data_IF_048982726717
#
_entry.id   IF_048982726717
#
_cell.length_a   1.000
_cell.length_b   1.000
_cell.length_c   1.000
_cell.angle_alpha   90.00
_cell.angle_beta   90.00
_cell.angle_gamma   90.00
#
_symmetry.space_group_name_H-M   'P 1'
#
loop_
_entity.id
_entity.type
_entity.pdbx_description
1 polymer ?
#
# COMPACT_ATOMS: atom_id res chain seq x y z
N UNK A 1 14.62 38.97 12.03
CA UNK A 1 13.29 39.17 12.35
C UNK A 1 12.50 38.00 12.79
N UNK A 2 12.23 37.42 13.52
CA UNK A 2 11.37 36.66 13.82
C UNK A 2 9.39 37.06 13.37
N UNK A 3 9.09 36.58 12.59
CA UNK A 3 7.63 36.75 12.84
C UNK A 3 7.16 35.67 13.44
N UNK A 4 5.77 36.86 14.41
CA UNK A 4 5.54 36.00 15.32
C UNK A 4 4.06 35.70 14.79
N UNK A 5 4.19 33.88 15.16
CA UNK A 5 2.91 33.60 14.29
C UNK A 5 1.72 33.97 15.44
N UNK A 6 1.01 34.88 14.44
CA UNK A 6 -0.54 34.82 14.99
C UNK A 6 -1.34 34.16 15.27
N UNK A 7 -1.86 33.76 16.63
CA UNK A 7 -3.23 32.66 16.48
C UNK A 7 -4.44 33.29 15.72
N UNK A 8 -5.00 33.04 14.65
CA UNK A 8 -6.41 33.24 14.59
C UNK A 8 -7.24 33.17 15.17
N UNK A 9 -8.43 33.37 15.71
CA UNK A 9 -9.27 33.56 17.17
C UNK A 9 -10.53 32.97 15.51
N UNK A 10 -11.31 32.28 15.61
CA UNK A 10 -12.52 32.49 14.87
C UNK A 10 -13.66 33.79 15.02
N UNK A 11 -13.34 34.09 13.88
CA UNK A 11 -14.02 35.41 13.71
C UNK A 11 -13.22 36.45 13.49
N UNK A 12 -11.88 36.40 12.71
CA UNK A 12 -11.09 37.24 11.84
C UNK A 12 -11.19 37.06 11.06
N UNK A 13 -10.69 37.86 9.60
CA UNK A 13 -10.60 37.53 8.20
C UNK A 13 -9.43 36.76 8.38
N UNK A 14 -9.42 35.71 7.54
CA UNK A 14 -8.12 34.46 7.82
C UNK A 14 -7.49 35.44 6.34
N UNK A 15 -6.07 36.17 6.38
CA UNK A 15 -5.59 36.40 5.15
C UNK A 15 -4.62 35.39 4.79
N UNK A 16 -4.11 36.00 3.09
CA UNK A 16 -3.03 35.03 2.91
C UNK A 16 -1.51 35.04 3.39
N UNK A 17 -1.44 33.64 3.64
CA UNK A 17 0.14 34.05 4.14
C UNK A 17 0.09 32.36 5.35
N UNK A 18 0.65 32.75 6.37
CA UNK A 18 0.88 31.49 7.02
C UNK A 18 0.18 31.99 8.12
N UNK A 19 -0.70 30.47 9.15
CA UNK A 19 -1.55 31.12 10.00
C UNK A 19 -2.01 29.74 10.78
N UNK A 20 -2.48 30.17 12.06
CA UNK A 20 -2.72 28.77 13.05
C UNK A 20 -4.81 28.66 12.84
N UNK A 21 -5.38 27.82 13.21
CA UNK A 21 -6.52 27.47 13.47
C UNK A 21 -7.28 26.44 14.28
N UNK A 22 -7.55 26.86 15.54
CA UNK A 22 -8.23 25.29 15.79
C UNK A 22 -9.91 25.68 15.87
N UNK A 23 -10.16 24.01 15.03
CA UNK A 23 -11.74 24.01 14.80
C UNK A 23 -12.51 23.98 15.63
N UNK A 24 -13.63 23.58 15.64
CA UNK A 24 -14.44 22.98 17.15
C UNK A 24 -14.69 21.73 17.50
N UNK A 25 -14.17 20.98 17.04
CA UNK A 25 -13.93 19.69 17.05
C UNK A 25 -12.73 19.13 17.39
N UNK A 26 -11.88 20.24 17.60
CA UNK A 26 -10.34 19.96 18.53
C UNK A 26 -9.38 19.86 17.96
N UNK A 27 -9.58 19.77 16.22
CA UNK A 27 -9.18 19.22 15.05
C UNK A 27 -7.71 20.87 15.41
N UNK A 28 -6.52 20.99 14.86
CA UNK A 28 -5.19 22.29 14.76
C UNK A 28 -4.74 22.25 13.54
N UNK A 29 -5.30 23.16 12.44
CA UNK A 29 -4.25 23.22 11.34
C UNK A 29 -3.18 24.46 11.53
N UNK A 30 -2.03 24.40 11.44
CA UNK A 30 -1.17 25.22 10.98
C UNK A 30 -0.51 25.31 9.87
N UNK A 31 -0.26 26.38 8.70
CA UNK A 31 0.07 26.16 7.59
C UNK A 31 -0.31 27.42 7.00
N UNK A 32 -0.24 27.57 5.76
CA UNK A 32 -0.64 28.32 4.85
C UNK A 32 -2.13 28.55 4.59
N UNK A 33 -2.59 29.93 3.79
CA UNK A 33 -3.78 30.13 3.58
C UNK A 33 -3.71 31.17 2.54
N UNK A 34 -4.84 30.72 1.94
CA UNK A 34 -4.61 32.00 0.82
C UNK A 34 -6.02 31.95 0.20
N UNK A 35 -6.75 33.45 0.05
CA UNK A 35 -8.45 33.45 -0.43
C UNK A 35 -9.27 33.10 0.78
N UNK A 36 -8.99 33.57 1.95
CA UNK A 36 -9.25 32.79 3.22
C UNK A 36 -9.54 31.34 3.86
N UNK A 37 -9.02 30.32 2.60
CA UNK A 37 -8.51 28.90 2.68
C UNK A 37 -7.60 28.24 3.16
N UNK A 38 -7.49 26.93 3.85
CA UNK A 38 -6.10 26.28 3.46
C UNK A 38 -5.88 25.95 2.16
N UNK A 39 -4.07 26.51 2.12
CA UNK A 39 -4.16 26.31 0.63
C UNK A 39 -2.36 26.23 0.90
N UNK A 40 -1.65 25.30 0.03
CA UNK A 40 -0.24 25.44 0.34
C UNK A 40 0.08 24.13 1.21
N UNK A 41 1.19 24.06 2.04
CA UNK A 41 2.19 23.45 2.73
C UNK A 41 1.03 23.51 4.52
N UNK A 42 0.92 22.43 5.33
CA UNK A 42 0.20 22.58 6.44
C UNK A 42 0.23 21.29 7.10
N UNK A 43 -0.05 21.42 8.32
CA UNK A 43 -0.07 20.13 9.30
C UNK A 43 -1.10 20.45 9.93
N UNK A 44 -2.22 18.83 9.64
CA UNK A 44 -3.61 18.84 10.73
C UNK A 44 -3.35 17.79 12.36
N UNK A 45 -3.55 18.38 13.02
CA UNK A 45 -3.19 17.89 14.00
C UNK A 45 -4.87 17.51 14.32
N UNK A 46 -5.56 16.38 14.52
CA UNK A 46 -6.62 15.59 14.97
C UNK A 46 -6.61 15.57 16.25
N UNK A 47 -7.96 15.68 16.61
CA UNK A 47 -8.18 15.31 18.27
C UNK A 47 -8.28 14.35 18.28
N UNK A 48 -7.91 13.15 17.86
CA UNK A 48 -7.88 11.71 18.01
C UNK A 48 -6.45 11.44 18.11
N UNK A 49 -5.86 11.86 17.97
CA UNK A 49 -3.94 11.78 17.98
C UNK A 49 -3.60 11.85 16.36
N UNK A 50 -4.04 11.54 15.77
CA UNK A 50 -3.73 11.81 14.08
C UNK A 50 -3.00 12.93 13.41
N UNK A 51 -2.01 12.48 12.76
CA UNK A 51 -1.54 14.39 12.18
C UNK A 51 -1.30 13.92 10.38
N UNK A 52 -1.64 15.04 9.79
CA UNK A 52 -0.93 15.28 8.21
C UNK A 52 -0.51 16.17 8.15
N UNK A 53 0.41 16.00 7.29
CA UNK A 53 1.76 17.29 7.38
C UNK A 53 1.75 17.06 5.69
N UNK A 54 1.47 17.79 4.77
CA UNK A 54 1.49 18.08 3.43
C UNK A 54 0.66 19.29 2.26
N UNK A 55 0.86 19.07 1.20
CA UNK A 55 -0.19 19.75 0.43
C UNK A 55 -1.67 20.04 0.62
N UNK A 56 -2.03 20.83 0.59
CA UNK A 56 -3.50 21.67 0.64
C UNK A 56 -4.18 22.24 -0.58
N UNK A 57 -5.17 22.01 -0.98
CA UNK A 57 -5.76 22.86 -1.84
C UNK A 57 -7.19 22.59 -1.67
N UNK A 58 -7.53 24.45 -1.78
CA UNK A 58 -9.05 24.18 -1.42
C UNK A 58 -9.55 23.75 -0.05
N UNK A 59 -8.77 23.41 0.91
CA UNK A 59 -9.40 22.88 2.25
C UNK A 59 -9.37 21.74 2.50
N UNK A 60 -9.09 20.92 1.21
CA UNK A 60 -8.63 19.04 0.57
C UNK A 60 -7.40 18.62 1.03
N UNK A 61 -6.78 18.01 1.33
CA UNK A 61 -5.66 17.10 1.34
C UNK A 61 -5.60 16.92 -0.24
N UNK A 62 -4.62 17.45 -0.45
CA UNK A 62 -3.73 17.16 -1.62
C UNK A 62 -2.77 16.92 -2.16
N UNK A 63 -1.71 16.77 -3.54
CA UNK A 63 -0.76 16.30 -3.73
C UNK A 63 -0.15 15.61 -2.97
N UNK A 64 1.51 15.75 -2.06
CA UNK A 64 2.06 14.76 -1.56
C UNK A 64 2.01 15.68 0.14
N UNK A 65 2.22 14.38 1.04
CA UNK A 65 1.82 14.69 2.40
C UNK A 65 2.16 13.35 3.41
N UNK A 66 2.25 13.41 4.42
CA UNK A 66 2.55 12.22 5.40
C UNK A 66 0.59 11.83 6.38
N UNK A 67 0.60 10.97 6.43
CA UNK A 67 -0.82 10.79 7.28
C UNK A 67 0.01 10.09 8.12
N UNK A 68 -0.42 10.09 9.45
CA UNK A 68 0.06 9.27 10.24
C UNK A 68 -1.30 9.37 11.26
N UNK A 69 -2.20 8.09 11.30
CA UNK A 69 -3.27 7.65 12.28
C UNK A 69 -2.57 7.21 14.19
N UNK A 70 -3.52 6.84 14.86
CA UNK A 70 -3.27 6.70 16.19
C UNK A 70 -2.60 4.83 16.18
N UNK A 71 -1.82 4.84 17.25
CA UNK A 71 -1.60 3.64 16.87
C UNK A 71 -0.24 3.36 15.69
N UNK A 72 0.61 4.36 15.06
CA UNK A 72 1.45 4.21 14.54
C UNK A 72 1.17 3.91 12.65
N UNK A 73 -0.07 4.06 12.25
CA UNK A 73 -0.42 3.49 10.81
C UNK A 73 0.10 4.86 10.26
N UNK A 74 0.85 4.68 9.45
CA UNK A 74 0.95 6.06 8.53
C UNK A 74 0.93 5.33 7.37
N UNK A 75 0.91 6.50 6.11
CA UNK A 75 0.60 6.29 5.02
C UNK A 75 1.75 7.87 4.40
N UNK A 76 2.73 7.92 3.75
CA UNK A 76 3.56 8.55 2.98
C UNK A 76 3.39 8.66 1.54
N UNK A 77 2.70 9.54 0.88
CA UNK A 77 2.65 9.23 -0.51
C UNK A 77 1.70 11.05 -1.28
N UNK A 78 1.13 10.13 -2.59
CA UNK A 78 -0.18 11.09 -3.44
C UNK A 78 -1.42 11.36 -2.79
N UNK A 79 -1.75 12.35 -2.72
CA UNK A 79 -3.91 12.24 -2.27
C UNK A 79 -4.09 13.33 -3.62
N UNK A 80 -4.99 12.79 -3.47
CA UNK A 80 -6.18 13.70 -4.30
C UNK A 80 -7.71 13.58 -3.29
N UNK A 81 -7.97 15.30 -2.93
CA UNK A 81 -9.30 15.25 -2.56
C UNK A 81 -9.24 14.76 -1.26
N UNK A 82 -8.02 14.07 -0.17
CA UNK A 82 -8.50 13.64 0.73
C UNK A 82 -8.11 11.88 0.49
N UNK A 83 -8.07 11.52 -0.36
CA UNK A 83 -7.92 10.32 -0.75
C UNK A 83 -6.59 9.61 -1.04
N UNK A 84 -5.95 8.79 -0.92
CA UNK A 84 -4.46 7.79 -1.59
C UNK A 84 -5.10 7.80 -2.38
N UNK A 85 -3.88 8.53 -3.37
CA UNK A 85 -4.18 8.28 -4.72
C UNK A 85 -2.55 8.63 -5.85
N UNK A 86 -2.31 7.29 -6.71
CA UNK A 86 -0.75 7.73 -7.05
C UNK A 86 0.14 6.37 -6.14
N UNK A 87 1.03 7.51 -6.14
CA UNK A 87 2.44 6.05 -5.90
C UNK A 87 2.45 7.10 -4.14
N UNK A 88 2.64 5.49 -3.48
CA UNK A 88 2.77 5.90 -1.70
C UNK A 88 3.45 5.22 -1.28
N UNK A 89 3.66 4.68 0.32
CA UNK A 89 3.89 4.07 1.28
C UNK A 89 3.29 3.59 2.78
N UNK A 90 2.73 2.94 2.70
CA UNK A 90 1.88 2.22 3.93
C UNK A 90 2.77 1.51 4.76
N UNK A 91 2.66 2.48 6.04
CA UNK A 91 3.18 1.39 7.30
C UNK A 91 1.91 0.61 8.21
N UNK A 92 1.91 -0.35 8.48
CA UNK A 92 0.69 -0.91 9.62
C UNK A 92 1.46 -0.53 10.79
N UNK A 93 0.59 -0.48 11.91
CA UNK A 93 1.03 -1.00 13.39
C UNK A 93 2.08 -2.10 13.64
N UNK A 94 1.32 -3.06 12.86
CA UNK A 94 2.40 -4.57 13.07
C UNK A 94 3.57 -4.51 12.61
N UNK A 95 3.75 -3.50 11.65
CA UNK A 95 5.05 -3.62 10.95
C UNK A 95 5.37 -4.40 9.00
N UNK A 96 3.44 -4.35 8.68
CA UNK A 96 3.42 -4.81 7.51
C UNK A 96 3.89 -3.36 6.82
N UNK A 97 4.54 -3.42 5.50
CA UNK A 97 5.27 -2.17 4.46
C UNK A 97 4.53 -2.62 2.93
N UNK A 98 3.38 -1.34 2.42
CA UNK A 98 3.36 -1.31 0.82
C UNK A 98 4.03 -0.48 0.52
N UNK A 99 4.31 -0.37 -0.84
CA UNK A 99 4.93 0.84 -1.25
C UNK A 99 4.21 0.18 -2.92
N UNK A 100 4.10 1.11 -3.88
CA UNK A 100 4.00 0.91 -4.77
C UNK A 100 2.29 2.04 -5.26
N UNK A 101 1.13 2.13 -5.90
CA UNK A 101 0.62 2.52 -6.53
C UNK A 101 -0.95 2.28 -5.94
N UNK A 102 -1.54 3.26 -5.34
CA UNK A 102 -2.94 3.23 -4.52
C UNK A 102 -4.13 4.10 -5.62
N UNK A 103 -5.24 3.59 -5.44
CA UNK A 103 -6.37 4.10 -6.22
C UNK A 103 -7.47 4.40 -4.90
N UNK A 104 -8.18 5.11 -4.77
CA UNK A 104 -9.20 5.25 -3.88
C UNK A 104 -9.23 4.61 -2.93
N UNK A 105 -7.80 4.96 -2.25
CA UNK A 105 -7.44 4.14 -0.51
C UNK A 105 -6.93 1.99 -0.75
N UNK A 106 -7.26 2.25 -2.10
CA UNK A 106 -7.08 0.86 -2.13
C UNK A 106 -5.48 0.31 -2.81
N UNK A 107 -5.14 -0.70 -2.40
CA UNK A 107 -3.35 -0.99 -3.76
C UNK A 107 -3.77 -1.46 -4.93
N UNK A 108 -3.16 -0.48 -5.71
CA UNK A 108 -3.87 -0.73 -7.16
C UNK A 108 -2.18 -1.05 -8.08
N UNK A 109 -2.40 -1.23 -8.95
CA UNK A 109 -0.85 -1.08 -10.21
C UNK A 109 0.16 -2.01 -9.80
N UNK A 110 1.15 -1.39 -9.83
CA UNK A 110 2.53 -2.00 -9.54
C UNK A 110 2.65 -1.96 -7.83
N UNK A 111 2.96 -2.55 -7.24
CA UNK A 111 3.30 -2.84 -5.93
C UNK A 111 4.08 -3.92 -5.80
N UNK A 112 4.77 -3.67 -4.00
CA UNK A 112 5.81 -4.22 -3.02
C UNK A 112 4.90 -4.51 -1.66
N UNK A 113 4.59 -5.66 -1.24
CA UNK A 113 4.27 -5.91 0.11
C UNK A 113 5.07 -6.69 0.79
N UNK A 114 5.28 -6.32 1.73
CA UNK A 114 6.37 -6.78 3.03
C UNK A 114 5.69 -7.58 4.28
N UNK A 115 5.09 -8.59 4.78
CA UNK A 115 4.57 -8.27 5.89
C UNK A 115 5.77 -8.43 6.79
N UNK A 116 4.75 -8.16 8.42
CA UNK A 116 5.94 -8.52 9.73
C UNK A 116 6.44 -10.32 10.23
N UNK A 117 6.10 -10.68 9.43
CA UNK A 117 6.59 -12.47 9.39
C UNK A 117 7.43 -12.75 8.66
N UNK A 118 7.39 -11.80 7.44
CA UNK A 118 8.58 -12.10 6.48
C UNK A 118 8.07 -12.64 5.13
N UNK A 119 6.64 -12.70 4.85
CA UNK A 119 6.26 -12.87 3.48
C UNK A 119 6.47 -11.50 2.61
N UNK A 120 6.77 -11.73 1.46
CA UNK A 120 6.83 -10.63 0.09
C UNK A 120 5.97 -10.72 -0.49
N UNK A 121 5.04 -9.94 -1.50
CA UNK A 121 4.29 -10.14 -2.75
C UNK A 121 5.00 -8.73 -3.23
N UNK A 122 5.46 -9.17 -4.65
CA UNK A 122 5.72 -8.10 -5.39
C UNK A 122 5.29 -8.57 -7.35
N UNK A 123 4.36 -7.30 -7.44
CA UNK A 123 3.90 -7.37 -8.95
C UNK A 123 2.35 -6.49 -8.79
N UNK A 124 1.62 -7.24 -9.34
CA UNK A 124 0.22 -6.61 -10.13
C UNK A 124 -0.84 -6.18 -8.54
N UNK A 125 -1.42 -5.13 -8.65
CA UNK A 125 -2.82 -5.25 -7.57
C UNK A 125 -3.67 -5.02 -8.15
N UNK A 126 -4.97 -5.03 -7.83
CA UNK A 126 -6.18 -4.67 -8.50
C UNK A 126 -6.99 -4.44 -7.14
N UNK A 127 -7.95 -3.73 -6.67
CA UNK A 127 -8.87 -3.24 -5.62
C UNK A 127 -7.76 -3.99 -4.63
N UNK A 128 -7.08 -3.91 -4.14
CA UNK A 128 -6.61 -4.20 -2.82
C UNK A 128 -6.13 -5.40 -2.58
N UNK A 129 -6.28 -6.50 -4.20
CA UNK A 129 -5.64 -8.06 -4.14
C UNK A 129 -4.72 -8.31 -4.98
N UNK A 130 -3.92 -9.11 -5.15
CA UNK A 130 -2.96 -9.89 -5.92
C UNK A 130 -3.47 -9.98 -7.36
N UNK A 131 -3.23 -9.40 -8.34
CA UNK A 131 -3.80 -9.75 -9.63
C UNK A 131 -2.15 -9.85 -11.08
N UNK A 132 -2.81 -10.32 -11.98
CA UNK A 132 -1.70 -10.40 -13.13
C UNK A 132 -0.61 -11.27 -12.71
N UNK A 133 0.71 -10.60 -12.79
CA UNK A 133 1.89 -10.91 -12.72
C UNK A 133 2.36 -11.02 -11.43
N UNK A 134 2.74 -11.70 -10.58
CA UNK A 134 3.73 -11.47 -9.53
C UNK A 134 4.52 -12.64 -8.87
N UNK A 135 5.37 -12.28 -8.03
CA UNK A 135 6.13 -13.54 -7.33
C UNK A 135 5.68 -13.00 -5.72
N UNK A 136 5.37 -14.46 -5.18
CA UNK A 136 5.18 -14.82 -3.84
C UNK A 136 5.73 -14.85 -2.83
N UNK A 137 6.93 -14.70 -2.23
CA UNK A 137 8.14 -15.54 -1.25
C UNK A 137 7.23 -15.58 0.41
N UNK A 138 7.33 -16.59 0.77
CA UNK A 138 6.81 -17.36 1.87
C UNK A 138 8.25 -17.53 2.86
N UNK A 139 8.21 -17.17 4.10
CA UNK A 139 9.33 -17.43 5.16
C UNK A 139 9.47 -18.90 4.69
N UNK A 140 10.82 -19.67 4.84
CA UNK A 140 11.02 -20.84 4.58
C UNK A 140 11.59 -20.66 3.19
N UNK A 141 11.30 -20.29 2.14
CA UNK A 141 12.09 -19.99 0.56
C UNK A 141 11.14 -20.46 -0.31
N UNK A 142 9.58 -21.05 0.40
CA UNK A 142 8.54 -21.37 -0.63
C UNK A 142 8.26 -19.97 -1.78
N UNK A 143 8.73 -19.79 -2.70
CA UNK A 143 8.82 -19.02 -4.18
C UNK A 143 7.63 -19.63 -5.10
N UNK A 144 6.81 -18.26 -5.03
CA UNK A 144 5.77 -18.57 -6.46
C UNK A 144 5.95 -16.99 -7.78
N UNK A 145 5.87 -17.67 -8.27
CA UNK A 145 6.45 -16.67 -9.92
C UNK A 145 5.09 -16.72 -10.83
N UNK A 146 3.99 -16.48 -11.27
CA UNK A 146 3.25 -16.68 -11.75
C UNK A 146 1.88 -15.51 -11.76
N UNK A 147 0.44 -16.01 -12.49
CA UNK A 147 -0.29 -15.75 -12.23
C UNK A 147 -0.96 -15.87 -11.35
N UNK A 148 -1.72 -14.20 -10.94
CA UNK A 148 -2.82 -13.94 -9.87
C UNK A 148 -4.38 -13.57 -10.22
N UNK A 149 -4.61 -14.34 -9.32
CA UNK A 149 -6.39 -13.15 -9.80
C UNK A 149 -7.53 -13.37 -8.75
N UNK A 150 -7.61 -11.90 -7.95
CA UNK A 150 -8.41 -11.70 -7.24
C UNK A 150 -7.56 -12.36 -5.80
N UNK A 151 -6.32 -12.38 -5.87
CA UNK A 151 -5.58 -13.04 -4.16
C UNK A 151 -5.33 -14.55 -4.34
N UNK A 152 -5.41 -14.86 -5.19
CA UNK A 152 -5.42 -16.40 -5.41
C UNK A 152 -4.47 -16.62 -6.88
N UNK A 153 -3.96 -18.34 -6.67
CA UNK A 153 -3.17 -18.35 -7.62
C UNK A 153 -4.35 -19.04 -9.03
N UNK A 154 -3.32 -18.40 -10.34
CA UNK A 154 -4.28 -18.80 -10.92
C UNK A 154 -3.64 -18.82 -12.28
N UNK A 155 -3.75 -19.19 -13.19
CA UNK A 155 -3.58 -19.51 -14.79
C UNK A 155 -1.67 -20.18 -14.29
N UNK A 156 -0.94 -19.70 -15.50
CA UNK A 156 0.46 -20.35 -15.26
C UNK A 156 1.35 -19.46 -14.14
N UNK A 157 2.45 -19.95 -14.10
CA UNK A 157 3.34 -20.08 -12.56
C UNK A 157 4.25 -21.20 -12.83
N UNK A 158 5.36 -20.82 -11.33
CA UNK A 158 6.02 -21.52 -11.17
C UNK A 158 6.67 -21.62 -9.34
N UNK A 159 6.21 -22.95 -8.75
CA UNK A 159 6.65 -22.85 -7.46
C UNK A 159 7.46 -23.48 -7.30
N UNK A 160 8.20 -22.75 -6.50
CA UNK A 160 10.08 -23.54 -6.30
C UNK A 160 9.96 -23.30 -4.40
N UNK A 161 10.65 -24.66 -3.77
CA UNK A 161 11.43 -24.32 -3.09
C UNK A 161 12.32 -24.40 -2.67
N UNK A 162 12.78 -24.12 -1.49
CA UNK A 162 14.19 -24.27 -0.72
C UNK A 162 15.05 -24.60 -1.20
N UNK A 163 14.80 -26.07 -1.31
CA UNK A 163 15.47 -27.29 -2.07
C UNK A 163 15.78 -27.83 -3.51
N UNK A 164 15.22 -26.23 -3.93
CA UNK A 164 14.94 -26.83 -5.74
C UNK A 164 14.31 -26.96 -6.31
N UNK A 165 13.48 -28.18 -5.32
CA UNK A 165 12.08 -28.58 -6.22
C UNK A 165 11.28 -27.47 -6.74
N UNK A 166 10.73 -28.21 -7.76
CA UNK A 166 9.59 -26.86 -8.31
C UNK A 166 8.70 -27.60 -9.03
N UNK A 167 6.86 -27.36 -8.91
CA UNK A 167 6.20 -27.15 -9.62
C UNK A 167 6.11 -26.28 -11.16
N UNK A 168 5.92 -26.48 -12.14
CA UNK A 168 5.98 -25.64 -13.62
C UNK A 168 4.37 -26.24 -14.43
N UNK A 169 3.74 -25.26 -14.56
CA UNK A 169 2.42 -25.38 -14.87
C UNK A 169 1.25 -24.18 -14.52
N UNK A 170 0.17 -24.91 -14.15
CA UNK A 170 -1.06 -24.07 -14.36
C UNK A 170 -2.28 -24.17 -12.84
N UNK A 171 -2.35 -23.25 -12.23
CA UNK A 171 -2.46 -23.48 -11.28
C UNK A 171 -4.08 -22.95 -11.56
N UNK A 172 -5.17 -23.44 -10.34
CA UNK A 172 -6.33 -22.95 -10.20
C UNK A 172 -7.06 -23.00 -8.88
N UNK A 173 -7.51 -21.47 -8.52
CA UNK A 173 -7.72 -21.16 -7.30
C UNK A 173 -7.17 -21.64 -5.93
N UNK A 174 -5.61 -21.19 -6.22
CA UNK A 174 -4.57 -21.81 -5.28
C UNK A 174 -3.97 -23.38 -5.00
N UNK A 175 -4.61 -24.06 -6.21
CA UNK A 175 -4.17 -25.41 -6.41
C UNK A 175 -3.57 -25.85 -7.47
N UNK A 176 -2.91 -26.76 -7.40
CA UNK A 176 -1.98 -26.79 -9.03
C UNK A 176 -2.85 -27.99 -9.31
N UNK A 177 -2.89 -27.68 -10.74
CA UNK A 177 -3.68 -28.19 -11.65
C UNK A 177 -4.04 -29.23 -12.59
N UNK A 178 -2.78 -28.44 -13.79
CA UNK A 178 -2.04 -29.50 -14.63
C UNK A 178 -0.41 -28.64 -14.71
N UNK A 179 0.25 -29.83 -13.70
CA UNK A 179 1.80 -29.18 -13.53
C UNK A 179 2.93 -30.37 -13.65
N UNK A 180 3.69 -29.83 -13.99
CA UNK A 180 4.91 -31.06 -13.85
C UNK A 180 5.83 -30.73 -12.27
N UNK A 181 6.67 -31.65 -11.39
CA UNK A 181 6.76 -31.68 -10.52
C UNK A 181 8.08 -32.00 -10.81
N UNK A 182 9.59 -31.45 -10.76
CA UNK A 182 10.78 -31.57 -10.90
C UNK A 182 11.51 -31.75 -9.72
N UNK A 183 12.44 -32.22 -9.56
CA UNK A 183 13.47 -32.25 -7.92
C UNK A 183 14.34 -31.25 -8.52
N UNK A 184 15.61 -31.57 -7.29
CA UNK A 184 16.82 -30.23 -7.64
C UNK A 184 17.65 -30.03 -9.29
N UNK A 185 17.25 -31.73 -9.52
CA UNK A 185 18.04 -31.83 -10.78
C UNK A 185 17.61 -31.85 -11.76
N UNK A 186 16.41 -31.15 -12.03
CA UNK A 186 15.38 -31.03 -13.09
C UNK A 186 14.80 -32.75 -13.31
N UNK A 187 15.15 -33.67 -12.92
CA UNK A 187 14.31 -34.85 -13.37
C UNK A 187 13.00 -34.75 -13.35
N UNK A 188 12.11 -35.51 -13.89
CA UNK A 188 10.63 -35.07 -13.35
C UNK A 188 9.95 -36.13 -12.68
N UNK A 189 9.46 -36.01 -11.72
CA UNK A 189 9.22 -36.93 -10.60
C UNK A 189 7.62 -37.39 -10.93
N UNK A 190 7.16 -36.79 -11.66
CA UNK A 190 5.65 -36.64 -11.98
C UNK A 190 4.70 -35.63 -12.35
N UNK A 191 3.56 -35.12 -12.12
CA UNK A 191 2.35 -34.65 -12.74
C UNK A 191 1.01 -34.27 -12.16
N UNK A 192 0.65 -33.28 -12.02
CA UNK A 192 -0.70 -33.00 -11.74
C UNK A 192 -1.18 -33.24 -13.16
N UNK A 193 -2.50 -33.65 -13.45
CA UNK A 193 -3.38 -33.11 -14.52
C UNK A 193 -4.71 -33.31 -13.68
N UNK A 194 -5.33 -31.97 -14.00
CA UNK A 194 -6.59 -31.66 -13.58
C UNK A 194 -6.78 -32.05 -11.82
N UNK A 195 -6.21 -31.45 -10.95
CA UNK A 195 -5.58 -31.46 -10.08
C UNK A 195 -5.31 -32.77 -9.63
N UNK A 196 -5.46 -34.09 -9.78
CA UNK A 196 -4.90 -35.34 -9.20
C UNK A 196 -3.21 -35.21 -10.06
N UNK A 197 -2.88 -35.89 -9.06
CA UNK A 197 -1.35 -36.76 -8.96
C UNK A 197 -1.43 -37.84 -9.54
N UNK A 198 -0.37 -37.53 -10.63
CA UNK A 198 0.31 -38.85 -11.32
C UNK A 198 1.79 -39.29 -11.56
N UNK A 199 2.14 -40.29 -10.20
CA UNK A 199 3.47 -40.30 -10.33
C UNK A 199 4.06 -41.44 -11.68
N UNK A 200 5.03 -40.67 -12.29
CA UNK A 200 5.90 -41.63 -13.28
C UNK A 200 6.88 -42.57 -12.79
#
# INVERSE_FOLDING_TARGET
MSKKNEVISLGEELNDGFGELTFPNGDKYEGEWKDGGINGQGTMSFENGGTYMGEWENGKINGRGILTLPEWEMYEGEFQDGIQNGHGIYTSPCGARYEGEFKNDLFEGQGTKTWSNGEIYEGEWKDGFFHGRGTYILPGGLKYVGEFKNGLLEGKGEMTNENGCKYLGEWKKSQIWNSTYYDKNENIIGKFVNGEWIKQ
#
